data_IF_786746901472
#
_entry.id   IF_786746901472
#
_cell.length_a   1.000
_cell.length_b   1.000
_cell.length_c   1.000
_cell.angle_alpha   90.00
_cell.angle_beta   90.00
_cell.angle_gamma   90.00
#
_symmetry.space_group_name_H-M   'P 1'
#
loop_
_entity.id
_entity.type
_entity.pdbx_description
1 polymer ?
#
# COMPACT_ATOMS: atom_id res chain seq x y z
N UNK A 1 10.13 -6.02 -3.74
CA UNK A 1 9.22 -6.72 -4.59
C UNK A 1 9.68 -7.82 -4.13
N UNK A 2 9.06 -8.97 -3.62
CA UNK A 2 9.53 -10.38 -3.46
C UNK A 2 10.07 -10.64 -4.75
N UNK A 3 11.54 -11.48 -4.43
CA UNK A 3 11.96 -12.60 -5.42
C UNK A 3 12.20 -13.75 -5.08
N UNK A 4 11.78 -14.90 -5.50
CA UNK A 4 11.98 -15.93 -5.79
C UNK A 4 12.99 -16.76 -7.06
N UNK A 5 13.79 -18.13 -5.98
CA UNK A 5 14.43 -19.06 -6.59
C UNK A 5 13.68 -20.19 -6.95
N UNK A 6 13.03 -20.30 -7.96
CA UNK A 6 13.04 -22.17 -8.68
C UNK A 6 14.57 -22.90 -8.45
N UNK A 7 13.31 -24.14 -7.92
CA UNK A 7 14.74 -25.26 -8.39
C UNK A 7 13.70 -26.57 -9.17
N UNK A 8 14.55 -27.04 -9.42
CA UNK A 8 14.27 -28.35 -10.64
C UNK A 8 14.43 -29.61 -9.87
N UNK A 9 13.87 -30.48 -9.89
CA UNK A 9 14.20 -32.06 -9.95
C UNK A 9 13.62 -33.14 -10.73
N UNK A 10 14.37 -34.05 -10.97
CA UNK A 10 14.66 -34.43 -12.30
C UNK A 10 13.14 -35.93 -11.64
N UNK A 11 13.34 -36.02 -10.53
CA UNK A 11 11.93 -36.96 -10.76
C UNK A 11 11.12 -37.13 -9.12
N UNK A 12 9.67 -37.48 -9.04
CA UNK A 12 9.30 -37.45 -7.98
C UNK A 12 9.72 -36.69 -6.57
N UNK A 13 10.23 -35.72 -6.16
CA UNK A 13 10.87 -35.09 -5.52
C UNK A 13 9.91 -33.76 -4.60
N UNK A 14 10.36 -33.25 -3.40
CA UNK A 14 10.35 -32.63 -2.76
C UNK A 14 11.06 -31.25 -3.44
N UNK A 15 10.65 -30.17 -3.17
CA UNK A 15 11.41 -29.03 -3.76
C UNK A 15 11.56 -28.17 -2.20
N UNK A 16 12.90 -27.44 -2.23
CA UNK A 16 12.72 -26.39 -0.73
C UNK A 16 12.70 -25.00 -2.03
N UNK A 17 11.52 -24.23 -2.06
CA UNK A 17 11.21 -23.13 -2.52
C UNK A 17 12.02 -22.00 -1.69
N UNK A 18 12.60 -20.80 -2.04
CA UNK A 18 12.94 -19.34 -1.19
C UNK A 18 12.72 -18.44 -1.75
N UNK A 19 12.09 -17.48 -0.83
CA UNK A 19 11.82 -16.09 -1.60
C UNK A 19 12.25 -14.96 -0.02
N UNK A 20 12.91 -14.05 -0.62
CA UNK A 20 13.25 -12.74 -0.03
C UNK A 20 12.77 -11.56 -0.31
N UNK A 21 13.47 -10.23 0.08
CA UNK A 21 12.41 -9.37 0.12
C UNK A 21 11.19 -8.52 0.77
N UNK A 22 10.91 -9.36 2.22
CA UNK A 22 9.84 -9.11 2.61
C UNK A 22 10.27 -9.77 4.48
N UNK A 23 8.93 -8.87 5.15
CA UNK A 23 8.91 -9.36 6.25
C UNK A 23 7.86 -10.08 6.91
N UNK A 24 6.60 -10.43 5.63
CA UNK A 24 6.09 -11.49 5.96
C UNK A 24 5.79 -12.04 4.38
N UNK A 25 5.83 -12.97 3.43
CA UNK A 25 5.91 -13.70 2.71
C UNK A 25 4.86 -14.96 2.80
N UNK A 26 3.56 -14.51 1.98
CA UNK A 26 2.46 -15.60 1.85
C UNK A 26 2.65 -16.54 0.18
N UNK A 27 2.78 -18.03 1.07
CA UNK A 27 3.14 -18.28 -0.42
C UNK A 27 1.44 -18.76 -0.50
N UNK A 28 1.73 -19.11 -2.25
CA UNK A 28 -0.11 -19.73 -2.91
C UNK A 28 0.04 -20.57 -4.17
N UNK A 29 -0.73 -21.04 -4.53
CA UNK A 29 -0.76 -22.43 -5.52
C UNK A 29 -1.16 -22.12 -6.91
N UNK A 30 -2.04 -20.51 -6.87
CA UNK A 30 -2.70 -19.90 -7.83
C UNK A 30 -2.42 -18.66 -7.99
N UNK A 31 -2.69 -17.81 -8.89
CA UNK A 31 -1.97 -16.49 -9.39
C UNK A 31 -3.24 -15.63 -8.38
N UNK A 32 -4.16 -16.47 -8.34
CA UNK A 32 -5.34 -15.28 -7.91
C UNK A 32 -5.17 -15.02 -6.47
N UNK A 33 -4.08 -15.80 -5.58
CA UNK A 33 -3.68 -15.31 -4.19
C UNK A 33 -4.37 -15.33 -3.32
N UNK A 34 -5.60 -16.31 -3.48
CA UNK A 34 -6.63 -16.19 -2.81
C UNK A 34 -6.68 -17.55 -1.21
N UNK A 35 -5.76 -18.01 -1.42
CA UNK A 35 -5.41 -18.98 -0.02
C UNK A 35 -4.45 -19.38 -0.08
N UNK A 36 -3.75 -18.92 1.10
CA UNK A 36 -2.15 -19.10 1.51
C UNK A 36 -2.24 -20.68 1.94
N UNK A 37 -0.86 -21.02 1.31
CA UNK A 37 -0.89 -22.53 1.58
C UNK A 37 0.56 -22.34 2.63
N UNK A 38 1.18 -21.47 2.66
CA UNK A 38 2.71 -21.34 3.45
C UNK A 38 2.60 -19.82 3.85
N UNK A 39 3.39 -19.60 4.96
CA UNK A 39 4.02 -18.35 5.56
C UNK A 39 5.38 -18.74 5.67
N UNK A 40 6.20 -17.88 5.36
CA UNK A 40 7.96 -17.60 5.46
C UNK A 40 8.65 -17.36 4.35
N UNK A 41 10.01 -17.12 4.46
CA UNK A 41 10.96 -16.76 3.32
C UNK A 41 11.62 -18.32 3.18
N UNK A 42 10.84 -19.69 3.41
CA UNK A 42 11.08 -20.81 2.64
C UNK A 42 9.78 -21.63 2.61
N UNK A 43 9.45 -22.55 1.23
CA UNK A 43 8.35 -23.18 1.46
C UNK A 43 8.86 -24.65 0.52
N UNK A 44 8.49 -25.20 1.80
CA UNK A 44 8.73 -27.07 1.22
C UNK A 44 7.76 -27.30 0.50
N UNK A 45 7.92 -27.90 -0.90
CA UNK A 45 6.58 -28.01 -1.76
C UNK A 45 6.14 -29.82 -1.66
N UNK A 46 4.89 -30.02 -1.55
CA UNK A 46 4.34 -31.84 -2.01
C UNK A 46 5.73 -32.28 -3.28
N UNK A 47 5.91 -33.40 -3.02
CA UNK A 47 5.89 -34.56 -4.43
C UNK A 47 5.44 -34.27 -5.52
N UNK A 48 6.38 -33.31 -6.25
CA UNK A 48 5.79 -33.18 -7.51
C UNK A 48 6.19 -34.23 -8.60
N UNK A 49 5.25 -34.87 -9.48
CA UNK A 49 5.21 -35.61 -10.33
C UNK A 49 5.12 -34.64 -12.04
N UNK A 50 4.54 -33.31 -11.54
CA UNK A 50 4.64 -32.63 -13.15
C UNK A 50 5.20 -31.01 -12.63
N UNK A 51 5.32 -30.52 -13.71
CA UNK A 51 5.80 -29.02 -13.43
C UNK A 51 4.78 -27.63 -13.03
N UNK A 52 4.91 -27.66 -11.47
CA UNK A 52 4.00 -26.92 -10.84
C UNK A 52 4.84 -25.86 -10.61
N UNK A 53 3.56 -24.23 -10.71
CA UNK A 53 3.92 -23.22 -10.67
C UNK A 53 3.55 -22.54 -9.14
N UNK A 54 4.17 -22.14 -8.44
CA UNK A 54 4.03 -21.17 -7.00
C UNK A 54 4.01 -19.82 -7.24
N UNK A 55 3.55 -18.74 -6.56
CA UNK A 55 3.29 -17.77 -6.09
C UNK A 55 3.49 -17.51 -4.91
N UNK A 56 4.12 -15.84 -4.65
CA UNK A 56 5.00 -15.26 -3.80
C UNK A 56 4.28 -13.82 -3.40
N UNK A 57 3.50 -13.94 -2.12
CA UNK A 57 3.65 -12.39 -2.43
C UNK A 57 3.76 -11.76 -1.16
N UNK A 58 4.03 -10.38 -0.69
CA UNK A 58 4.59 -9.59 0.68
C UNK A 58 3.53 -9.13 0.92
N UNK A 59 2.91 -9.22 2.43
CA UNK A 59 1.61 -9.03 2.68
C UNK A 59 1.71 -8.02 4.04
N UNK A 60 3.16 -6.98 4.08
CA UNK A 60 3.02 -5.91 4.53
C UNK A 60 2.02 -4.94 4.73
N UNK A 61 0.65 -5.66 5.21
CA UNK A 61 0.44 -4.35 5.86
C UNK A 61 0.99 -2.85 6.96
N UNK A 62 1.30 -1.91 6.42
CA UNK A 62 1.76 -1.10 7.35
C UNK A 62 0.89 -0.19 7.87
N UNK A 63 1.32 -0.43 9.16
CA UNK A 63 0.37 1.05 9.87
C UNK A 63 -0.42 1.90 9.42
N UNK A 64 -0.87 2.34 9.45
CA UNK A 64 -1.22 4.21 9.33
C UNK A 64 -0.44 4.98 9.81
N UNK A 65 0.13 5.91 8.20
CA UNK A 65 1.28 6.46 9.01
C UNK A 65 0.69 8.42 8.78
N UNK A 66 0.15 8.24 10.03
CA UNK A 66 -0.45 10.05 10.52
C UNK A 66 1.29 10.56 9.70
N UNK A 67 1.33 11.41 8.46
CA UNK A 67 1.94 12.28 8.06
C UNK A 67 1.21 13.69 7.62
N UNK A 68 1.90 14.86 7.73
CA UNK A 68 1.51 16.48 7.58
C UNK A 68 1.66 17.43 8.73
N UNK A 69 2.04 18.84 9.09
CA UNK A 69 2.02 19.49 9.79
C UNK A 69 0.94 19.24 10.93
N UNK A 70 1.04 18.70 12.29
CA UNK A 70 0.28 18.80 13.17
C UNK A 70 -0.14 20.07 13.58
N UNK A 71 0.53 21.20 13.55
CA UNK A 71 0.02 22.34 14.04
C UNK A 71 -0.37 23.88 12.86
N UNK A 72 -1.44 24.15 13.59
CA UNK A 72 -2.17 25.21 12.77
C UNK A 72 -1.77 26.23 12.49
N UNK A 73 0.24 26.53 13.33
CA UNK A 73 0.36 27.61 13.74
C UNK A 73 1.86 28.10 12.43
N UNK A 74 2.14 27.55 11.71
CA UNK A 74 3.52 27.54 11.42
C UNK A 74 3.42 26.37 10.31
N UNK A 75 3.42 27.10 9.07
CA UNK A 75 3.23 26.67 7.67
C UNK A 75 1.97 25.65 7.78
N UNK A 76 0.64 25.53 8.38
CA UNK A 76 -0.54 25.59 8.29
C UNK A 76 -1.46 26.70 9.18
N UNK A 77 -1.14 27.60 8.77
CA UNK A 77 -1.86 28.69 9.53
C UNK A 77 -2.94 29.35 8.73
N UNK A 78 -3.63 30.49 8.80
CA UNK A 78 -4.38 30.92 7.69
C UNK A 78 -3.81 31.43 6.76
N UNK A 79 -4.37 30.60 5.47
CA UNK A 79 -4.41 30.33 4.21
C UNK A 79 -5.25 31.26 3.46
N UNK A 80 -4.65 32.41 2.84
CA UNK A 80 -5.68 33.16 2.13
C UNK A 80 -5.29 32.61 0.33
N UNK A 81 -4.32 31.44 -0.29
CA UNK A 81 -4.14 31.16 -1.12
C UNK A 81 -5.07 30.18 -1.23
N UNK A 82 -5.82 29.86 -2.48
CA UNK A 82 -6.76 28.64 -2.74
C UNK A 82 -6.18 27.33 -3.28
N UNK A 83 -4.83 27.25 -3.25
CA UNK A 83 -3.91 26.10 -3.25
C UNK A 83 -3.25 25.52 -2.63
N UNK A 84 -3.22 24.86 -2.28
CA UNK A 84 -2.24 23.72 -0.73
C UNK A 84 -2.46 22.52 -0.68
N UNK A 85 -1.49 21.94 -0.87
CA UNK A 85 -1.40 20.49 -0.54
C UNK A 85 -0.24 19.58 -0.03
N UNK A 86 -0.74 18.73 0.43
CA UNK A 86 0.31 17.92 1.19
C UNK A 86 0.97 16.68 -0.10
N UNK A 87 2.45 16.47 -0.38
CA UNK A 87 2.94 15.60 -0.82
C UNK A 87 3.48 14.46 0.07
N UNK A 88 2.94 13.40 -1.04
CA UNK A 88 3.32 12.07 -0.08
C UNK A 88 4.20 11.41 -0.68
N UNK A 89 5.07 10.70 -0.32
CA UNK A 89 6.11 9.95 -1.45
C UNK A 89 5.52 8.61 -0.90
N UNK A 90 4.87 7.98 -2.19
CA UNK A 90 3.73 6.58 -1.87
C UNK A 90 5.01 5.44 -2.54
N UNK A 91 5.86 4.75 -1.67
CA UNK A 91 6.58 3.77 -1.98
C UNK A 91 5.58 2.26 -2.05
N UNK A 92 4.53 1.98 -2.01
CA UNK A 92 3.62 1.12 -2.05
C UNK A 92 2.08 1.56 -2.40
N UNK A 93 1.43 0.80 -2.98
CA UNK A 93 -0.04 1.21 -2.91
C UNK A 93 -0.39 1.17 -1.77
N UNK A 94 -1.42 2.24 -1.66
CA UNK A 94 -1.55 3.13 -0.48
C UNK A 94 -3.11 3.57 -0.46
N UNK A 95 -3.94 3.91 0.66
CA UNK A 95 -4.88 4.65 0.79
C UNK A 95 -5.24 5.58 1.70
N UNK A 96 -5.58 7.32 1.54
CA UNK A 96 -6.04 8.19 2.39
C UNK A 96 -6.96 7.69 3.57
N UNK A 97 -7.54 7.67 4.22
CA UNK A 97 -8.06 6.81 5.23
C UNK A 97 -8.72 8.20 5.81
N UNK A 98 -8.22 9.48 6.51
CA UNK A 98 -8.59 10.32 7.05
C UNK A 98 -7.79 11.30 6.79
N UNK A 99 -8.44 12.65 6.42
CA UNK A 99 -8.09 13.79 6.40
C UNK A 99 -8.59 15.07 7.82
N UNK A 100 -7.83 15.63 8.01
CA UNK A 100 -8.25 16.68 9.28
C UNK A 100 -7.81 18.15 8.86
N UNK A 101 -9.02 19.04 8.63
CA UNK A 101 -9.00 20.07 7.84
C UNK A 101 -9.61 21.06 9.08
N UNK A 102 -9.11 22.20 9.00
CA UNK A 102 -9.55 23.52 10.27
C UNK A 102 -10.03 24.60 9.39
N UNK A 103 -11.19 24.97 9.45
CA UNK A 103 -11.63 26.01 8.67
C UNK A 103 -12.05 27.22 9.55
N UNK A 104 -11.43 28.23 9.77
CA UNK A 104 -12.07 29.43 9.99
C UNK A 104 -13.63 30.39 9.54
N UNK A 105 -13.54 29.99 8.26
CA UNK A 105 -15.17 30.39 7.56
C UNK A 105 -15.97 29.09 7.10
N UNK A 106 -17.41 29.03 7.50
CA UNK A 106 -17.71 27.87 6.98
C UNK A 106 -18.24 27.93 5.36
N UNK A 107 -17.94 27.13 4.88
CA UNK A 107 -17.90 27.07 3.41
C UNK A 107 -17.35 25.60 2.15
N UNK A 108 -17.68 25.82 1.66
CA UNK A 108 -17.45 24.58 0.61
C UNK A 108 -16.36 24.40 -0.47
N UNK A 109 -15.49 23.32 0.30
CA UNK A 109 -13.88 23.27 -0.33
C UNK A 109 -13.80 22.40 -1.23
N UNK A 110 -12.83 21.99 -2.08
CA UNK A 110 -12.33 20.98 -3.07
C UNK A 110 -11.74 20.32 -2.75
N UNK A 111 -11.18 18.84 -2.47
CA UNK A 111 -10.60 18.31 -2.39
C UNK A 111 -10.16 17.61 -2.93
N UNK A 112 -8.78 17.20 -3.67
CA UNK A 112 -8.55 16.21 -4.73
C UNK A 112 -7.45 15.48 -4.46
N UNK A 113 -7.51 14.48 -4.86
CA UNK A 113 -6.06 13.69 -4.77
C UNK A 113 -5.57 13.36 -6.49
N UNK A 114 -4.21 13.77 -6.04
CA UNK A 114 -3.25 13.71 -7.56
C UNK A 114 -2.61 13.03 -7.27
N UNK A 115 -2.11 12.90 -9.00
CA UNK A 115 -0.54 12.18 -8.71
C UNK A 115 0.51 13.48 -9.15
N UNK A 116 1.64 12.55 -9.43
CA UNK A 116 3.05 13.90 -9.94
C UNK A 116 2.54 14.39 -11.19
N UNK A 117 1.86 13.89 -11.80
CA UNK A 117 1.81 14.76 -13.15
C UNK A 117 0.93 16.07 -13.01
N UNK A 118 0.15 16.07 -12.17
CA UNK A 118 -0.66 16.69 -11.30
C UNK A 118 -2.37 16.01 -12.13
N UNK A 119 -2.09 15.18 -12.58
CA UNK A 119 -3.70 14.49 -13.14
C UNK A 119 -4.36 14.33 -11.66
N UNK A 120 -5.47 14.58 -11.79
CA UNK A 120 -6.33 13.99 -10.40
C UNK A 120 -7.27 12.90 -10.75
N UNK A 121 -6.82 11.90 -9.52
CA UNK A 121 -7.32 10.70 -9.23
C UNK A 121 -8.78 10.39 -8.65
N UNK A 122 -9.06 11.79 -8.04
CA UNK A 122 -10.31 11.44 -7.49
C UNK A 122 -10.64 13.17 -6.56
N UNK A 123 -11.89 13.78 -6.72
CA UNK A 123 -12.06 14.76 -6.30
C UNK A 123 -13.54 15.09 -5.55
N UNK A 124 -13.68 15.60 -4.61
CA UNK A 124 -14.65 15.82 -3.71
C UNK A 124 -15.14 17.31 -3.25
N UNK A 125 -16.21 17.75 -3.24
CA UNK A 125 -16.28 18.80 -2.22
C UNK A 125 -16.82 18.44 -1.13
N UNK A 126 -16.37 19.10 -0.09
CA UNK A 126 -16.93 19.08 1.31
C UNK A 126 -16.91 20.48 1.67
N UNK A 127 -18.41 20.40 2.63
CA UNK A 127 -18.73 21.94 3.48
C UNK A 127 -17.94 21.65 4.60
N UNK A 128 -17.00 22.80 4.85
CA UNK A 128 -16.16 22.62 6.05
C UNK A 128 -17.20 23.35 7.12
N UNK A 129 -17.37 23.04 8.48
CA UNK A 129 -18.03 24.25 9.31
C UNK A 129 -17.08 25.00 10.00
N UNK A 130 -17.16 26.31 10.25
CA UNK A 130 -16.49 27.04 10.56
C UNK A 130 -16.24 26.21 12.21
N UNK A 131 -14.78 26.30 12.73
CA UNK A 131 -14.63 25.83 13.47
C UNK A 131 -13.20 24.75 13.48
N UNK A 132 -12.38 25.04 14.95
CA UNK A 132 -11.24 23.74 14.87
C UNK A 132 -11.30 22.41 15.55
#
# INVERSE_FOLDING_TARGET
MPTATGAAVCYNGSLLLSAAGGTLLNWYATPALTTVINTGTAYTTPNLTTTTTYYVANTVTNSPVTGGLLNSATGGGFLTNPAHYLTFDVVQNSTIETVVVNAQTAGNRTFELRNSSNAILSSTVVNLAAGG
#
